data_IF_518150946455
#
_entry.id   IF_518150946455
#
_cell.length_a   1.000
_cell.length_b   1.000
_cell.length_c   1.000
_cell.angle_alpha   90.00
_cell.angle_beta   90.00
_cell.angle_gamma   90.00
#
_symmetry.space_group_name_H-M   'P 1'
#
loop_
_entity.id
_entity.type
_entity.pdbx_description
1 polymer ?
#
# COMPACT_ATOMS: atom_id res chain seq x y z
N UNK A 1 -50.40 -20.28 8.12
CA UNK A 1 -50.17 -20.02 6.71
C UNK A 1 -50.45 -18.61 6.09
N UNK A 2 -49.19 -18.08 5.66
CA UNK A 2 -47.55 -17.91 5.84
C UNK A 2 -46.79 -16.56 6.19
N UNK A 3 -46.35 -16.94 6.87
CA UNK A 3 -45.17 -15.76 6.77
C UNK A 3 -44.18 -15.95 6.02
N UNK A 4 -44.03 -15.07 4.84
CA UNK A 4 -42.86 -14.89 4.34
C UNK A 4 -41.73 -14.18 5.25
N UNK A 5 -40.69 -14.66 5.70
CA UNK A 5 -39.52 -14.22 5.88
C UNK A 5 -38.65 -13.61 4.87
N UNK A 6 -38.37 -12.93 4.07
CA UNK A 6 -37.94 -12.29 3.02
C UNK A 6 -36.32 -12.05 3.37
N UNK A 7 -35.74 -13.14 3.78
CA UNK A 7 -34.31 -12.83 4.06
C UNK A 7 -33.36 -12.22 2.72
N UNK A 8 -33.23 -10.78 2.66
CA UNK A 8 -32.35 -10.21 2.12
C UNK A 8 -31.34 -10.23 2.67
N UNK A 9 -29.76 -11.52 2.04
CA UNK A 9 -28.63 -11.04 2.27
C UNK A 9 -28.28 -10.34 1.63
N UNK A 10 -28.06 -8.75 2.43
CA UNK A 10 -27.88 -7.95 1.18
C UNK A 10 -25.56 -8.38 2.13
N UNK A 11 -24.72 -7.69 1.00
CA UNK A 11 -23.36 -7.60 1.29
C UNK A 11 -23.22 -6.84 2.29
N UNK A 12 -22.71 -6.57 3.05
CA UNK A 12 -22.09 -5.81 4.02
C UNK A 12 -21.98 -4.39 3.82
N UNK A 13 -22.43 -3.48 4.32
CA UNK A 13 -21.91 -2.07 4.03
C UNK A 13 -20.04 -1.64 4.36
N UNK A 14 -19.51 -0.49 2.97
CA UNK A 14 -18.26 -0.70 3.58
C UNK A 14 -17.84 0.18 4.90
N UNK A 15 -18.92 0.44 5.60
CA UNK A 15 -19.08 1.27 7.19
C UNK A 15 -18.78 -0.40 8.00
N UNK A 16 -19.56 -1.48 7.56
CA UNK A 16 -19.50 -2.82 8.36
C UNK A 16 -17.87 -3.09 8.77
N UNK A 17 -17.97 -3.48 7.40
CA UNK A 17 -16.20 -4.06 7.39
C UNK A 17 -15.12 -3.02 7.83
N UNK A 18 -15.23 -1.89 7.93
CA UNK A 18 -14.20 -0.81 8.12
C UNK A 18 -14.67 -1.11 10.45
N UNK A 19 -15.41 -0.73 10.69
CA UNK A 19 -16.21 -1.09 12.02
C UNK A 19 -15.78 -2.28 12.95
N UNK A 20 -15.52 -3.67 11.83
CA UNK A 20 -15.03 -4.74 12.86
C UNK A 20 -16.18 -5.72 13.42
N UNK A 21 -17.54 -5.48 12.43
CA UNK A 21 -18.76 -6.18 12.30
C UNK A 21 -19.15 -7.47 11.61
N UNK A 22 -18.16 -7.27 10.97
CA UNK A 22 -17.66 -8.60 10.07
C UNK A 22 -16.54 -9.56 10.46
N UNK A 23 -16.81 -10.60 11.00
CA UNK A 23 -15.86 -12.12 11.20
C UNK A 23 -15.32 -12.31 10.33
N UNK A 24 -14.89 -12.01 9.10
CA UNK A 24 -14.27 -11.86 8.30
C UNK A 24 -12.97 -11.83 8.42
N UNK A 25 -11.79 -12.61 8.26
CA UNK A 25 -10.34 -12.02 8.50
C UNK A 25 -10.02 -11.45 7.43
N UNK A 26 -9.19 -10.19 7.35
CA UNK A 26 -8.71 -9.22 6.27
C UNK A 26 -7.38 -10.23 5.73
N UNK A 27 -7.28 -10.01 4.34
CA UNK A 27 -6.06 -9.54 3.36
C UNK A 27 -5.67 -8.00 3.51
N UNK A 28 -5.25 -7.42 4.62
CA UNK A 28 -5.64 -5.75 4.66
C UNK A 28 -3.90 -5.61 3.57
N UNK A 29 -4.35 -4.56 2.90
CA UNK A 29 -3.32 -3.89 2.32
C UNK A 29 -3.37 -1.90 3.42
N UNK A 30 -2.10 -2.24 3.98
CA UNK A 30 -1.82 -0.85 4.20
C UNK A 30 -0.78 -0.07 3.36
N UNK A 31 -0.98 0.94 3.01
CA UNK A 31 -0.51 2.14 2.13
C UNK A 31 0.41 3.27 2.64
N UNK A 32 1.46 3.41 2.63
CA UNK A 32 2.46 4.66 2.96
C UNK A 32 2.29 5.68 1.82
N UNK A 33 1.33 6.66 1.78
CA UNK A 33 1.70 7.42 0.72
C UNK A 33 3.13 8.11 0.68
N UNK A 34 2.91 9.15 1.48
CA UNK A 34 4.28 9.42 1.73
C UNK A 34 6.00 9.00 1.21
N UNK A 35 5.98 7.89 1.84
CA UNK A 35 7.05 6.81 1.34
C UNK A 35 7.28 6.15 -0.13
N UNK A 36 6.13 6.13 -0.29
CA UNK A 36 5.57 5.66 -1.75
C UNK A 36 5.75 6.93 -2.89
N UNK A 37 5.40 7.79 -2.39
CA UNK A 37 5.65 8.68 -3.27
C UNK A 37 7.09 9.83 -3.55
N UNK A 38 7.99 9.33 -2.42
CA UNK A 38 9.40 9.76 -1.87
C UNK A 38 9.87 8.62 -2.77
N UNK A 39 9.42 7.57 -2.60
CA UNK A 39 10.66 6.36 -3.50
C UNK A 39 10.45 6.71 -5.13
N UNK A 40 9.29 6.46 -5.43
CA UNK A 40 8.91 7.23 -6.56
C UNK A 40 9.83 8.54 -7.27
N UNK A 41 9.36 9.35 -6.46
CA UNK A 41 10.30 10.42 -6.62
C UNK A 41 12.14 10.09 -6.98
N UNK A 42 12.15 9.57 -6.46
CA UNK A 42 13.80 9.15 -6.50
C UNK A 42 14.01 8.49 -7.61
N UNK A 43 13.14 7.50 -8.42
CA UNK A 43 13.38 7.18 -9.45
C UNK A 43 13.50 8.26 -10.84
N UNK A 44 12.29 8.61 -10.71
CA UNK A 44 12.09 9.55 -11.86
C UNK A 44 12.78 11.04 -11.59
N UNK A 45 14.03 11.25 -10.86
CA UNK A 45 14.58 12.49 -10.36
C UNK A 45 13.97 13.30 -9.99
N UNK A 46 12.29 13.48 -9.65
CA UNK A 46 11.86 14.76 -9.37
C UNK A 46 10.34 14.39 -8.78
N UNK A 47 9.16 15.45 -8.59
CA UNK A 47 8.17 15.15 -8.28
C UNK A 47 6.88 14.28 -8.95
N UNK A 48 6.52 12.93 -8.45
CA UNK A 48 5.71 12.67 -9.43
C UNK A 48 4.77 13.27 -10.29
N UNK A 49 4.88 12.92 -11.54
CA UNK A 49 3.27 13.69 -12.51
C UNK A 49 2.14 12.65 -12.58
N UNK A 50 0.93 12.92 -12.99
CA UNK A 50 0.20 12.22 -13.32
C UNK A 50 0.25 10.67 -14.02
N UNK A 51 1.38 11.08 -15.01
CA UNK A 51 1.79 9.91 -15.88
C UNK A 51 2.65 8.56 -14.78
N UNK A 52 3.42 9.35 -14.25
CA UNK A 52 4.12 8.31 -13.30
C UNK A 52 3.24 7.83 -12.06
N UNK A 53 2.43 8.25 -11.61
CA UNK A 53 1.57 8.06 -10.42
C UNK A 53 0.94 6.50 -10.60
N UNK A 54 1.34 5.68 -9.79
CA UNK A 54 0.53 3.99 -9.71
C UNK A 54 -1.01 3.80 -9.63
N UNK A 55 -1.13 3.64 -11.07
CA UNK A 55 -2.63 3.13 -10.99
C UNK A 55 -3.64 2.18 -9.53
N UNK A 56 -3.82 2.90 -9.00
CA UNK A 56 -4.84 2.18 -7.58
C UNK A 56 -5.73 1.23 -8.02
N UNK A 57 -6.56 1.68 -9.11
CA UNK A 57 -7.56 0.12 -9.90
C UNK A 57 -6.72 -0.87 -10.57
N UNK A 58 -5.48 -0.81 -10.49
CA UNK A 58 -4.70 -1.88 -11.06
C UNK A 58 -3.58 -2.61 -9.38
N UNK A 59 -3.61 -1.81 -8.88
CA UNK A 59 -3.04 -2.33 -7.11
C UNK A 59 -4.47 -2.72 -6.14
N UNK A 60 -5.47 -2.22 -6.35
CA UNK A 60 -6.88 -2.74 -6.14
C UNK A 60 -6.82 -4.50 -7.10
N UNK A 61 -7.01 -4.37 -8.35
CA UNK A 61 -7.14 -5.65 -9.12
C UNK A 61 -6.42 -7.04 -8.24
N UNK A 62 -5.10 -6.51 -8.46
CA UNK A 62 -3.96 -7.14 -7.48
C UNK A 62 -3.96 -7.70 -6.42
N UNK A 63 -4.57 -6.79 -5.55
CA UNK A 63 -5.06 -7.14 -3.84
C UNK A 63 -6.15 -8.12 -4.00
N UNK A 64 -7.22 -7.85 -5.18
CA UNK A 64 -8.30 -8.96 -5.01
C UNK A 64 -7.79 -10.30 -5.65
N UNK A 65 -7.19 -10.70 -6.51
CA UNK A 65 -6.26 -12.19 -6.61
C UNK A 65 -5.22 -12.47 -5.89
N UNK A 66 -4.54 -11.58 -5.59
CA UNK A 66 -3.63 -11.98 -4.02
C UNK A 66 -5.02 -12.63 -3.14
N UNK A 67 -5.75 -11.62 -2.48
CA UNK A 67 -7.30 -12.19 -1.40
C UNK A 67 -7.43 -13.52 -2.17
N UNK A 68 -7.84 -13.59 -3.06
CA UNK A 68 -8.84 -15.06 -3.85
C UNK A 68 -7.40 -16.19 -3.71
N UNK A 69 -5.93 -15.94 -3.61
CA UNK A 69 -5.21 -16.96 -3.80
C UNK A 69 -4.96 -17.33 -2.27
N UNK A 70 -5.64 -16.57 -1.40
CA UNK A 70 -5.03 -16.92 0.46
C UNK A 70 -6.44 -17.75 0.75
N UNK A 71 -7.74 -17.15 -0.17
CA UNK A 71 -8.78 -17.75 0.32
C UNK A 71 -8.86 -19.35 0.23
N UNK A 72 -8.34 -19.46 -1.18
CA UNK A 72 -8.28 -21.35 -1.55
C UNK A 72 -7.31 -22.03 -0.79
N UNK A 73 -6.08 -21.12 -0.10
CA UNK A 73 -5.13 -21.88 0.92
C UNK A 73 -5.96 -22.20 2.28
N UNK A 74 -6.72 -21.31 2.35
CA UNK A 74 -7.43 -21.28 3.74
C UNK A 74 -8.13 -22.13 3.59
N UNK A 75 -8.87 -23.40 2.67
CA UNK A 75 -9.86 -23.48 2.83
C UNK A 75 -11.49 -23.43 2.93
N UNK A 76 -11.83 -22.20 2.28
CA UNK A 76 -12.71 -21.79 2.20
C UNK A 76 -13.07 -20.87 3.63
N UNK A 77 -12.02 -20.34 4.33
CA UNK A 77 -12.61 -19.69 5.67
C UNK A 77 -12.49 -17.71 4.64
N UNK A 78 -14.24 -17.59 5.48
CA UNK A 78 -14.12 -16.14 5.05
C UNK A 78 -13.16 -15.21 5.41
N UNK A 79 -12.91 -14.79 3.76
CA UNK A 79 -11.99 -13.72 3.81
C UNK A 79 -11.95 -12.72 2.88
N UNK A 80 -11.80 -11.53 3.55
CA UNK A 80 -11.70 -10.17 2.71
C UNK A 80 -11.09 -9.56 2.14
N UNK A 81 -10.65 -8.60 1.19
CA UNK A 81 -9.97 -7.66 1.00
C UNK A 81 -9.93 -6.18 1.77
N UNK A 82 -9.06 -5.47 2.61
CA UNK A 82 -9.23 -3.95 3.17
C UNK A 82 -8.07 -3.80 2.78
N UNK A 83 -8.60 -2.49 2.20
CA UNK A 83 -7.30 -1.55 1.65
C UNK A 83 -7.31 0.34 1.96
N UNK A 84 -6.24 0.50 2.75
CA UNK A 84 -6.26 2.05 3.54
C UNK A 84 -4.93 2.76 2.84
N UNK A 85 -5.47 4.15 2.47
CA UNK A 85 -4.35 4.84 2.14
C UNK A 85 -4.14 5.49 3.05
N UNK A 86 -3.02 5.95 3.81
CA UNK A 86 -2.40 6.66 4.52
C UNK A 86 -1.70 8.02 4.00
N UNK A 87 -2.06 9.36 4.69
CA UNK A 87 -1.68 10.91 4.03
C UNK A 87 -1.19 11.59 4.96
N UNK A 88 -0.36 12.29 4.93
CA UNK A 88 0.07 13.85 5.37
C UNK A 88 -0.79 14.50 4.74
N UNK A 89 -1.48 15.46 5.13
CA UNK A 89 -2.56 16.77 4.72
C UNK A 89 -1.61 18.13 4.91
N UNK A 90 -1.69 18.45 3.91
CA UNK A 90 -0.54 20.18 4.39
C UNK A 90 -1.56 21.46 4.43
N UNK A 91 -1.80 21.73 5.80
CA UNK A 91 -2.77 22.98 5.91
C UNK A 91 -2.58 24.04 4.49
N UNK A 92 -3.71 24.05 3.80
CA UNK A 92 -3.70 24.87 2.99
C UNK A 92 -4.35 24.26 1.30
N UNK A 93 -3.59 22.44 1.55
CA UNK A 93 -3.40 21.71 0.51
C UNK A 93 -5.12 20.76 0.14
N UNK A 94 -5.65 21.11 0.97
CA UNK A 94 -7.50 20.36 1.16
C UNK A 94 -7.59 20.24 0.12
N UNK A 95 -7.98 21.63 -1.49
CA UNK A 95 -8.64 21.85 -2.30
C UNK A 95 -7.95 20.52 -2.95
N UNK A 96 -6.38 20.73 -3.53
CA UNK A 96 -5.67 19.87 -4.42
C UNK A 96 -5.97 18.77 -4.03
N UNK A 97 -5.48 18.16 -2.88
CA UNK A 97 -5.71 16.79 -2.53
C UNK A 97 -7.35 16.16 -2.42
N UNK A 98 -8.32 16.90 -2.26
CA UNK A 98 -9.67 16.46 -2.43
C UNK A 98 -10.13 15.24 -3.52
N UNK A 99 -9.23 16.02 -4.70
CA UNK A 99 -10.21 14.85 -6.00
C UNK A 99 -9.32 13.61 -5.70
N UNK A 100 -8.00 13.38 -5.43
CA UNK A 100 -7.36 12.16 -5.41
C UNK A 100 -8.03 11.22 -4.51
N UNK A 101 -8.63 12.05 -2.90
CA UNK A 101 -9.45 11.01 -2.18
C UNK A 101 -10.17 10.66 -2.26
N UNK A 102 -11.10 10.87 -3.19
CA UNK A 102 -12.65 10.94 -3.40
C UNK A 102 -12.13 9.84 -4.94
N UNK A 103 -11.48 10.17 -5.42
CA UNK A 103 -10.92 8.74 -6.74
C UNK A 103 -10.45 7.57 -5.83
N UNK A 104 -9.49 7.63 -4.90
CA UNK A 104 -9.15 6.24 -3.80
C UNK A 104 -10.45 5.99 -3.30
N UNK A 105 -11.61 6.47 -2.67
CA UNK A 105 -12.96 6.12 -2.28
C UNK A 105 -13.59 5.58 -3.30
N UNK A 106 -13.49 6.17 -4.36
CA UNK A 106 -14.78 5.91 -5.33
C UNK A 106 -13.73 3.95 -6.59
N UNK A 107 -12.51 4.27 -6.29
CA UNK A 107 -11.97 2.52 -6.04
C UNK A 107 -12.51 1.55 -5.26
N UNK A 108 -13.09 2.23 -3.65
CA UNK A 108 -12.94 1.33 -2.52
C UNK A 108 -11.88 1.36 -1.87
N UNK A 109 -10.83 2.32 -1.45
CA UNK A 109 -9.97 2.16 -0.96
C UNK A 109 -10.25 3.44 0.28
N UNK A 110 -10.42 2.70 1.82
CA UNK A 110 -10.54 3.66 2.79
C UNK A 110 -9.32 4.36 2.57
N UNK A 111 -9.37 6.04 3.30
CA UNK A 111 -7.97 6.95 3.49
C UNK A 111 -8.09 7.81 4.82
N UNK A 112 -7.10 7.78 5.09
CA UNK A 112 -6.27 8.32 6.27
C UNK A 112 -5.94 9.68 6.33
N UNK A 113 -6.27 10.41 6.16
CA UNK A 113 -5.41 11.70 6.41
C UNK A 113 -5.21 12.20 7.75
N UNK A 114 -3.70 12.70 7.72
CA UNK A 114 -3.23 13.42 9.31
C UNK A 114 -3.01 14.48 8.72
N UNK A 115 -3.43 15.38 10.06
CA UNK A 115 -2.76 17.19 8.92
C UNK A 115 -1.56 16.71 9.94
N UNK A 116 -0.51 17.41 8.35
CA UNK A 116 0.64 17.87 8.56
C UNK A 116 1.09 18.96 9.92
N UNK A 117 1.02 18.81 10.76
CA UNK A 117 1.18 20.03 11.63
C UNK A 117 2.57 20.38 12.37
N UNK A 118 3.98 19.32 12.14
CA UNK A 118 5.22 19.50 12.48
C UNK A 118 5.89 18.69 11.67
N UNK A 119 7.27 19.31 10.83
CA UNK A 119 7.87 18.55 10.33
C UNK A 119 8.29 17.04 10.59
N UNK A 120 7.90 16.13 11.95
CA UNK A 120 8.12 15.04 12.20
C UNK A 120 6.33 14.43 12.31
N UNK A 121 5.41 15.28 11.63
CA UNK A 121 4.51 14.65 11.60
C UNK A 121 4.38 13.57 10.25
N UNK A 122 4.43 11.84 10.87
CA UNK A 122 4.21 10.98 10.38
C UNK A 122 2.82 10.19 10.67
N UNK A 123 2.70 9.28 9.37
CA UNK A 123 1.45 8.07 9.49
C UNK A 123 1.59 7.02 9.83
N UNK A 124 3.38 6.59 10.59
CA UNK A 124 3.47 5.19 10.95
C UNK A 124 3.19 4.55 12.18
N UNK A 125 2.91 4.88 13.30
CA UNK A 125 2.03 4.87 14.23
C UNK A 125 0.96 4.48 13.83
N UNK A 126 -0.29 5.12 13.24
CA UNK A 126 -1.54 4.89 13.28
C UNK A 126 -1.66 3.93 12.05
N UNK A 127 -0.74 3.57 11.20
CA UNK A 127 -0.42 2.39 10.13
C UNK A 127 -0.63 1.22 10.85
N UNK A 128 0.65 1.03 12.02
CA UNK A 128 0.63 0.11 13.00
C UNK A 128 -0.98 -0.41 13.61
N UNK A 129 -0.66 0.76 14.79
CA UNK A 129 -2.24 0.65 15.20
C UNK A 129 -3.77 0.22 14.27
N UNK A 130 -3.47 0.46 12.80
CA UNK A 130 -4.35 0.04 11.88
C UNK A 130 -4.11 -1.84 11.99
N UNK A 131 -3.25 -1.97 11.65
CA UNK A 131 -3.16 -3.35 11.60
C UNK A 131 -3.08 -4.30 12.65
N UNK A 132 -2.71 -3.67 13.87
CA UNK A 132 -3.21 -4.53 15.20
C UNK A 132 -4.49 -4.50 15.87
N UNK A 133 -5.69 -3.03 14.99
CA UNK A 133 -7.17 -3.36 15.42
C UNK A 133 -7.38 -4.18 14.41
N UNK A 134 -7.10 -4.82 13.79
CA UNK A 134 -7.24 -6.20 12.72
C UNK A 134 -6.42 -7.61 13.21
N UNK A 135 -5.53 -7.68 14.31
CA UNK A 135 -5.11 -8.68 14.64
C UNK A 135 -6.03 -8.83 15.67
N UNK A 136 -6.47 -8.13 16.61
CA UNK A 136 -6.86 -8.03 17.98
C UNK A 136 -8.91 -8.20 17.90
N UNK A 137 -9.11 -8.03 16.45
CA UNK A 137 -10.79 -7.64 16.18
C UNK A 137 -11.32 -9.06 15.20
N UNK A 138 -11.21 -8.69 13.88
CA UNK A 138 -11.51 -10.05 12.95
C UNK A 138 -10.24 -10.69 12.45
N UNK A 139 -9.25 -10.47 12.88
CA UNK A 139 -7.95 -11.14 12.28
C UNK A 139 -7.60 -11.19 11.27
N UNK A 140 -6.11 -11.19 10.75
CA UNK A 140 -5.54 -11.02 9.26
C UNK A 140 -5.31 -12.59 9.01
N UNK A 141 -5.95 -12.56 7.58
CA UNK A 141 -5.53 -13.80 6.98
C UNK A 141 -4.28 -13.13 5.93
N UNK A 142 -4.05 -11.92 5.73
CA UNK A 142 -2.64 -12.15 5.00
C UNK A 142 -2.75 -10.54 5.53
N UNK A 143 -0.83 -9.75 5.20
CA UNK A 143 -0.84 -8.57 5.21
C UNK A 143 -0.06 -8.16 4.36
N UNK A 144 -0.20 -7.02 3.79
CA UNK A 144 0.36 -6.27 2.82
C UNK A 144 0.91 -4.98 3.48
N UNK A 145 2.21 -4.67 3.33
CA UNK A 145 2.25 -3.17 3.44
C UNK A 145 3.43 -2.18 2.69
N UNK A 146 2.73 -1.31 1.76
CA UNK A 146 3.47 -0.88 0.94
C UNK A 146 4.23 0.51 1.27
N UNK A 147 5.33 0.24 1.85
CA UNK A 147 6.25 1.21 2.54
C UNK A 147 7.98 0.92 2.41
N UNK A 148 8.72 1.76 2.14
CA UNK A 148 9.99 1.42 2.05
C UNK A 148 10.82 1.84 3.41
N UNK A 149 9.49 2.24 4.52
CA UNK A 149 10.47 2.26 6.27
C UNK A 149 10.55 0.76 6.92
N UNK A 150 11.78 0.72 6.43
CA UNK A 150 12.42 -0.81 8.04
C UNK A 150 12.03 -0.59 8.78
N UNK A 151 12.34 0.68 9.50
CA UNK A 151 12.89 1.36 10.76
C UNK A 151 11.48 0.81 11.36
N UNK A 152 10.27 1.34 11.13
CA UNK A 152 8.90 1.50 11.74
C UNK A 152 7.89 -0.07 11.63
N UNK A 153 8.97 -0.70 9.92
CA UNK A 153 7.61 -1.76 9.89
C UNK A 153 8.64 -2.77 10.08
N UNK A 154 9.71 -3.45 10.28
CA UNK A 154 10.40 -4.21 10.31
C UNK A 154 9.95 -5.27 11.48
N UNK A 155 10.40 -4.80 12.41
CA UNK A 155 10.10 -5.74 13.22
C UNK A 155 8.37 -6.20 14.06
N UNK A 156 7.79 -4.67 13.57
CA UNK A 156 5.89 -5.79 13.96
C UNK A 156 5.73 -6.33 12.34
N UNK A 157 6.01 -6.55 11.46
CA UNK A 157 5.80 -7.12 10.34
C UNK A 157 6.95 -8.39 10.83
N UNK A 158 7.77 -9.17 11.15
CA UNK A 158 8.23 -10.17 11.98
C UNK A 158 7.36 -11.03 12.76
N UNK A 159 6.94 -10.44 13.71
CA UNK A 159 5.83 -10.43 15.07
C UNK A 159 4.48 -11.13 14.21
N UNK A 160 3.81 -10.75 13.11
CA UNK A 160 2.67 -10.40 12.23
C UNK A 160 2.87 -12.31 11.42
N UNK A 161 4.49 -12.21 10.96
CA UNK A 161 4.46 -13.57 9.93
C UNK A 161 5.29 -14.60 11.32
N UNK A 162 5.28 -14.61 12.10
CA UNK A 162 5.40 -15.49 13.49
C UNK A 162 4.11 -16.43 13.43
N UNK A 163 3.30 -15.32 13.61
CA UNK A 163 1.79 -15.98 13.78
C UNK A 163 0.94 -16.65 12.74
N UNK A 164 1.90 -17.23 11.99
CA UNK A 164 1.96 -17.99 10.27
C UNK A 164 0.77 -16.86 9.38
N UNK A 165 0.85 -15.68 9.38
CA UNK A 165 0.08 -14.57 8.54
C UNK A 165 0.86 -14.56 7.47
N UNK A 166 0.72 -15.09 5.78
CA UNK A 166 1.37 -14.49 4.95
C UNK A 166 1.42 -12.71 5.19
N UNK A 167 2.88 -12.56 4.90
CA UNK A 167 3.29 -10.64 4.68
C UNK A 167 3.64 -10.68 3.26
N UNK A 168 3.65 -9.07 2.48
CA UNK A 168 3.86 -9.14 1.26
C UNK A 168 4.10 -7.48 1.71
N UNK A 169 5.43 -7.25 1.33
CA UNK A 169 5.93 -5.60 1.90
C UNK A 169 5.95 -4.96 -0.62
N UNK A 170 4.89 -4.12 -0.41
CA UNK A 170 5.47 -3.51 -1.33
C UNK A 170 6.25 -2.23 -1.17
N UNK A 171 6.93 -2.70 -2.95
CA UNK A 171 8.19 -1.05 -2.30
C UNK A 171 8.89 -1.01 -3.72
N UNK A 172 9.45 -0.07 -4.04
CA UNK A 172 10.74 -0.30 -4.86
C UNK A 172 11.95 -1.03 -4.35
N UNK A 173 12.31 -1.58 -5.56
CA UNK A 173 13.58 -2.20 -4.99
C UNK A 173 14.94 -1.67 -4.48
N UNK A 174 15.04 -0.23 -5.04
CA UNK A 174 15.61 0.81 -4.88
C UNK A 174 15.63 1.13 -3.26
N UNK A 175 14.97 1.41 -2.64
CA UNK A 175 14.24 1.82 -1.49
C UNK A 175 13.87 1.15 -0.47
N UNK A 176 12.82 -0.47 -0.78
CA UNK A 176 13.06 -1.46 0.02
C UNK A 176 14.07 -2.42 0.35
N UNK A 177 14.97 -2.24 0.27
CA UNK A 177 16.15 -3.33 0.26
C UNK A 177 15.77 -4.00 2.09
N UNK A 178 15.43 -3.48 2.63
CA UNK A 178 15.33 -4.26 4.50
C UNK A 178 14.36 -5.00 3.74
N UNK A 179 13.68 -5.33 3.39
CA UNK A 179 12.14 -6.28 3.04
C UNK A 179 13.19 -7.27 2.00
N UNK A 180 14.05 -6.95 1.22
CA UNK A 180 14.65 -7.85 0.53
C UNK A 180 15.71 -9.29 0.85
N UNK A 181 15.04 -10.49 0.44
CA UNK A 181 15.81 -11.33 0.52
C UNK A 181 15.10 -11.92 2.49
N UNK A 182 14.72 -11.79 2.88
CA UNK A 182 14.15 -11.43 4.23
C UNK A 182 13.01 -12.77 3.61
N UNK A 183 13.26 -13.83 4.27
CA UNK A 183 12.30 -15.44 4.48
C UNK A 183 10.98 -15.45 4.98
N UNK A 184 10.68 -14.48 5.70
CA UNK A 184 9.41 -14.18 6.36
C UNK A 184 8.91 -13.37 5.62
N UNK A 185 9.32 -12.61 4.36
CA UNK A 185 8.38 -11.78 3.89
C UNK A 185 8.53 -11.67 2.40
N UNK A 186 7.43 -11.55 1.45
CA UNK A 186 7.41 -12.09 0.14
C UNK A 186 7.73 -10.53 -0.38
N UNK A 187 8.41 -10.12 -1.29
CA UNK A 187 8.73 -8.36 -1.57
C UNK A 187 8.25 -8.71 -2.99
N UNK A 188 7.46 -7.39 -3.06
CA UNK A 188 7.28 -7.63 -4.66
C UNK A 188 7.62 -6.04 -5.04
N UNK A 189 8.11 -5.73 -6.41
CA UNK A 189 8.82 -4.39 -6.81
C UNK A 189 7.10 -3.94 -7.39
N UNK A 190 6.56 -2.64 -6.77
CA UNK A 190 5.45 -1.90 -7.28
C UNK A 190 4.91 -1.98 -8.90
N UNK A 191 6.74 -1.84 -9.16
CA UNK A 191 6.54 -1.86 -10.86
C UNK A 191 5.97 -3.12 -11.05
N UNK A 192 6.31 -4.69 -10.73
CA UNK A 192 5.37 -5.90 -11.10
C UNK A 192 4.46 -5.91 -11.21
N UNK A 193 3.26 -4.70 -10.44
CA UNK A 193 2.07 -5.24 -10.27
C UNK A 193 1.58 -5.05 -11.99
N UNK A 194 0.91 -5.93 -12.56
CA UNK A 194 0.15 -5.49 -14.49
C UNK A 194 -0.99 -3.85 -14.14
N UNK A 195 0.00 -3.34 -14.94
CA UNK A 195 -0.45 -2.35 -15.51
C UNK A 195 -0.75 -1.55 -14.40
N UNK A 196 0.46 -1.02 -13.32
CA UNK A 196 0.32 -0.26 -12.31
C UNK A 196 0.79 0.82 -12.83
N UNK A 197 1.69 0.67 -13.50
CA UNK A 197 2.01 2.36 -14.20
C UNK A 197 1.82 2.10 -15.82
N UNK A 198 1.87 3.41 -16.30
CA UNK A 198 1.02 3.52 -18.19
C UNK A 198 2.27 3.05 -18.75
N UNK A 199 3.55 3.53 -18.10
CA UNK A 199 4.86 3.39 -19.30
C UNK A 199 6.14 2.84 -18.07
N UNK A 200 7.01 2.34 -18.51
CA UNK A 200 7.96 1.20 -17.41
C UNK A 200 8.59 2.87 -16.87
N UNK A 201 9.02 2.97 -15.56
CA UNK A 201 9.89 3.59 -14.74
C UNK A 201 11.14 3.39 -15.70
N UNK A 202 11.45 4.77 -15.42
CA UNK A 202 12.92 5.30 -16.87
C UNK A 202 14.15 4.81 -15.35
N UNK A 203 13.88 3.23 -15.10
CA UNK A 203 15.03 2.51 -14.20
C UNK A 203 16.25 2.78 -15.10
N UNK A 204 17.49 2.70 -14.85
CA UNK A 204 18.65 2.60 -15.41
C UNK A 204 19.65 1.65 -14.37
N UNK A 205 19.81 0.88 -14.40
CA UNK A 205 20.50 -0.11 -13.14
C UNK A 205 21.68 -0.24 -13.78
N UNK A 206 22.44 -0.32 -13.37
CA UNK A 206 24.08 -0.57 -13.54
C UNK A 206 24.15 -1.46 -14.06
N UNK A 207 23.24 -3.10 -13.91
CA UNK A 207 23.51 -4.01 -14.00
C UNK A 207 23.11 -4.63 -14.99
N UNK A 208 21.91 -3.66 -15.79
CA UNK A 208 21.23 -3.68 -17.26
C UNK A 208 22.01 -2.70 -17.87
N UNK A 209 22.99 -1.86 -18.29
CA UNK A 209 23.08 -1.02 -19.29
C UNK A 209 23.26 -1.21 -20.65
N UNK A 210 23.06 -0.83 -22.04
CA UNK A 210 23.08 -0.94 -22.74
C UNK A 210 24.40 -1.02 -23.00
N UNK A 211 24.94 -2.15 -24.52
CA UNK A 211 26.66 -2.23 -24.71
C UNK A 211 27.12 -1.36 -24.89
N UNK A 212 26.55 0.18 -25.38
CA UNK A 212 27.03 1.37 -26.11
C UNK A 212 26.85 2.21 -25.12
N UNK A 213 26.75 1.95 -23.26
CA UNK A 213 26.77 2.68 -22.35
C UNK A 213 25.35 3.88 -22.31
N UNK A 214 25.07 3.90 -20.96
CA UNK A 214 23.83 4.98 -20.62
C UNK A 214 24.21 5.89 -20.16
N UNK A 215 24.07 7.43 -20.26
CA UNK A 215 24.36 8.34 -19.51
C UNK A 215 23.24 8.55 -18.34
N UNK A 216 23.45 8.47 -17.39
CA UNK A 216 23.00 8.61 -15.38
C UNK A 216 22.63 10.31 -15.38
N UNK A 217 21.62 10.71 -15.73
CA UNK A 217 21.30 12.02 -15.39
C UNK A 217 21.46 12.31 -13.86
N UNK A 218 22.07 13.88 -13.47
CA UNK A 218 22.07 13.53 -11.65
C UNK A 218 20.69 13.95 -11.54
N UNK A 219 20.56 13.09 -10.30
CA UNK A 219 18.89 13.18 -9.58
C UNK A 219 18.45 14.76 -8.94
N UNK A 220 19.68 15.71 -8.87
CA UNK A 220 19.53 17.21 -8.52
C UNK A 220 20.94 17.82 -9.04
N UNK A 221 20.26 19.33 -9.39
CA UNK A 221 21.33 19.95 -10.05
C UNK A 221 22.83 20.28 -9.17
N UNK A 222 23.51 20.50 -9.27
CA UNK A 222 25.03 20.56 -8.58
C UNK A 222 24.79 21.75 -7.39
N UNK A 223 24.09 22.91 -7.73
CA UNK A 223 23.94 23.82 -7.21
C UNK A 223 22.82 24.02 -5.96
N UNK A 224 22.54 22.67 -5.63
CA UNK A 224 21.38 22.37 -4.73
C UNK A 224 22.21 22.30 -3.53
N UNK A 225 23.54 21.79 -3.57
CA UNK A 225 24.81 22.36 -1.96
C UNK A 225 25.05 22.82 -1.75
N UNK A 226 24.61 24.12 -2.23
CA UNK A 226 24.66 25.43 -1.82
C UNK A 226 23.88 26.18 -1.02
N UNK A 227 22.44 25.48 0.09
CA UNK A 227 21.76 25.64 0.57
C UNK A 227 22.24 25.31 2.14
#
# INVERSE_FOLDING_TARGET
MSTDTNSSTGSPSVGDTISGQSTARRVLLVWDAPNMDMGLGGIIGGRPTAAHRPRFDAVGRWLLGRTDDIRRESGGSSVEPEATVFTNISPGSADVVRPWVDALRNVGYAVFAKPKIADDTDVDEDMLNHIELRRHTCGLAGLIVASADGQAFREPLLEVAAEGVPVTVIGFREHASWAQGVDEFDFLDLEDIPNVFREPLPRITLDALPDDGAWLPPFRALSSLLR
#
